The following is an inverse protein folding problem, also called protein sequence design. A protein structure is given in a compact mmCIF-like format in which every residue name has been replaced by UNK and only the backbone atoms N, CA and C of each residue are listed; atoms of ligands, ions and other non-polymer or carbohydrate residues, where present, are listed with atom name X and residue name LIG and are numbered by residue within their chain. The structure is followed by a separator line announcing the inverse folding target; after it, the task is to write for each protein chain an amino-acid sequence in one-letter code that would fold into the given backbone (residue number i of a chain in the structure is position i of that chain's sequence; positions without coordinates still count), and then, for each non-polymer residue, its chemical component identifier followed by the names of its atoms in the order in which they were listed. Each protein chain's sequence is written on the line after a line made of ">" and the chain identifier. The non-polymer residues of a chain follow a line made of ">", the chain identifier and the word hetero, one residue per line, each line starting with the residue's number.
data_IF_774509827142
#
_entry.id   IF_774509827142
#
_cell.length_a   1.000
_cell.length_b   1.000
_cell.length_c   1.000
_cell.angle_alpha   90.00
_cell.angle_beta   90.00
_cell.angle_gamma   90.00
#
_symmetry.space_group_name_H-M   'P 1'
#
loop_
_entity.id
_entity.type
_entity.pdbx_description
1 polymer ?
#
# COMPACT_ATOMS: atom_id res chain seq x y z
N UNK A 1 -7.62 -10.15 10.23
CA UNK A 1 -8.79 -10.62 9.82
C UNK A 1 -8.83 -11.56 8.26
N UNK A 2 -9.37 -13.11 8.82
CA UNK A 2 -9.11 -14.32 8.22
C UNK A 2 -9.42 -13.77 6.71
N UNK A 3 -9.10 -14.52 5.52
CA UNK A 3 -9.44 -14.11 4.43
C UNK A 3 -10.15 -15.79 3.81
N UNK A 4 -11.18 -16.70 3.12
CA UNK A 4 -11.37 -17.47 2.75
C UNK A 4 -10.64 -17.83 2.00
N UNK A 5 -9.99 -19.24 2.56
CA UNK A 5 -8.79 -19.84 1.88
C UNK A 5 -9.40 -21.56 0.89
N UNK A 6 -9.05 -21.57 -0.17
CA UNK A 6 -9.56 -23.37 -0.28
C UNK A 6 -8.48 -23.69 -1.02
N UNK A 7 -8.04 -25.11 -0.30
CA UNK A 7 -7.45 -25.88 -1.60
C UNK A 7 -7.95 -26.61 -2.76
N UNK A 8 -6.89 -26.03 -3.90
CA UNK A 8 -7.88 -27.08 -4.90
C UNK A 8 -6.43 -27.00 -5.90
N UNK A 9 -6.08 -27.50 -6.98
CA UNK A 9 -5.06 -28.37 -7.77
C UNK A 9 -5.25 -26.59 -9.06
N UNK A 10 -4.09 -26.61 -9.58
CA UNK A 10 -3.98 -25.68 -10.49
C UNK A 10 -5.27 -25.62 -11.49
N UNK A 11 -5.09 -26.92 -12.45
CA UNK A 11 -5.65 -26.73 -13.14
C UNK A 11 -7.15 -26.85 -12.87
N UNK A 12 -7.66 -26.59 -11.76
CA UNK A 12 -9.07 -26.72 -11.14
C UNK A 12 -9.42 -25.26 -11.27
N UNK A 13 -8.36 -24.58 -10.67
CA UNK A 13 -8.77 -22.88 -10.36
C UNK A 13 -8.38 -22.73 -11.94
N UNK A 14 -7.76 -22.48 -12.56
CA UNK A 14 -7.92 -22.23 -14.29
C UNK A 14 -9.06 -22.79 -15.01
N UNK A 15 -9.84 -23.41 -14.70
CA UNK A 15 -10.96 -23.72 -15.07
C UNK A 15 -12.43 -23.25 -14.45
N UNK A 16 -12.13 -22.57 -13.64
CA UNK A 16 -13.07 -21.54 -12.76
C UNK A 16 -13.51 -20.23 -13.82
N UNK A 17 -14.77 -20.31 -13.91
CA UNK A 17 -15.51 -18.93 -15.07
C UNK A 17 -15.41 -17.97 -13.98
N UNK A 18 -13.63 -16.80 -14.51
CA UNK A 18 -13.97 -15.72 -14.25
C UNK A 18 -15.52 -14.77 -14.37
N UNK A 19 -15.79 -14.63 -13.10
CA UNK A 19 -16.92 -13.24 -13.09
C UNK A 19 -17.17 -12.61 -14.20
N UNK A 20 -18.45 -12.20 -14.67
CA UNK A 20 -18.32 -11.10 -15.10
C UNK A 20 -18.56 -9.92 -14.22
N UNK A 21 -17.99 -8.53 -15.27
CA UNK A 21 -17.57 -7.68 -14.34
C UNK A 21 -19.46 -6.98 -13.84
N UNK A 22 -19.15 -6.39 -12.57
CA UNK A 22 -20.28 -5.57 -12.19
C UNK A 22 -20.37 -4.38 -11.98
N UNK A 23 -21.24 -3.60 -12.40
CA UNK A 23 -21.18 -2.12 -12.33
C UNK A 23 -21.30 -1.90 -10.66
N UNK A 24 -20.54 -0.45 -10.44
CA UNK A 24 -21.01 0.22 -8.81
C UNK A 24 -22.38 0.38 -8.40
N UNK A 25 -22.61 -0.02 -7.19
CA UNK A 25 -24.32 0.19 -6.83
C UNK A 25 -23.77 1.00 -5.86
N UNK A 26 -24.81 2.10 -5.87
CA UNK A 26 -25.11 3.06 -4.48
C UNK A 26 -24.68 2.88 -3.38
N UNK A 27 -23.86 3.63 -3.01
CA UNK A 27 -23.23 3.27 -1.34
C UNK A 27 -24.79 3.09 -0.23
N UNK A 28 -24.69 2.23 0.43
CA UNK A 28 -26.00 2.30 1.48
C UNK A 28 -25.88 2.97 2.62
N UNK A 29 -26.74 3.52 2.67
CA UNK A 29 -26.65 4.97 3.99
C UNK A 29 -26.49 4.69 5.20
N UNK A 30 -27.00 3.12 5.27
CA UNK A 30 -27.03 2.72 7.03
C UNK A 30 -25.79 2.42 7.26
N UNK A 31 -25.25 1.55 6.31
CA UNK A 31 -23.77 1.30 6.63
C UNK A 31 -23.04 2.39 6.34
N UNK A 32 -22.58 3.33 5.81
CA UNK A 32 -22.48 4.39 5.99
C UNK A 32 -22.16 4.77 7.30
N UNK A 33 -23.47 5.22 7.90
CA UNK A 33 -23.41 5.49 9.15
C UNK A 33 -22.87 4.56 10.11
N UNK A 34 -23.19 3.64 9.86
CA UNK A 34 -22.10 2.42 11.00
C UNK A 34 -21.27 2.47 11.24
N UNK A 35 -20.54 2.57 9.70
CA UNK A 35 -19.20 2.84 9.73
C UNK A 35 -18.56 4.46 10.49
N UNK A 36 -19.47 5.39 10.15
CA UNK A 36 -19.17 6.40 11.27
C UNK A 36 -19.15 6.79 12.50
N UNK A 37 -19.57 5.78 12.61
CA UNK A 37 -20.15 5.03 14.56
C UNK A 37 -19.08 3.99 15.05
N UNK A 38 -18.98 3.30 14.47
CA UNK A 38 -17.27 2.23 14.86
C UNK A 38 -16.06 3.52 14.43
N UNK A 39 -16.09 4.03 13.40
CA UNK A 39 -14.65 4.89 13.62
C UNK A 39 -14.70 6.20 15.25
N UNK A 40 -16.05 5.89 15.43
CA UNK A 40 -15.88 7.02 17.01
C UNK A 40 -14.80 6.55 18.07
N UNK A 41 -14.79 5.57 18.04
CA UNK A 41 -13.67 4.54 19.26
C UNK A 41 -11.93 4.99 18.85
N UNK A 42 -11.87 4.70 17.29
CA UNK A 42 -10.96 4.99 17.22
C UNK A 42 -10.00 6.48 16.77
N UNK A 43 -11.20 7.14 16.43
CA UNK A 43 -10.81 8.61 16.15
C UNK A 43 -10.92 8.87 17.74
N UNK A 44 -11.36 8.95 18.69
CA UNK A 44 -11.46 9.24 20.27
C UNK A 44 -10.14 8.77 20.84
N UNK A 45 -9.63 7.28 20.45
CA UNK A 45 -8.02 6.72 20.87
C UNK A 45 -7.00 7.57 20.17
N UNK A 46 -7.03 8.47 19.28
CA UNK A 46 -5.91 8.55 18.38
C UNK A 46 -6.03 10.56 18.44
N UNK A 47 -6.97 10.54 19.76
CA UNK A 47 -7.53 12.71 19.74
C UNK A 47 -7.28 12.82 18.06
N UNK A 48 -8.02 11.66 17.23
CA UNK A 48 -8.12 12.93 15.68
C UNK A 48 -8.59 14.20 15.88
N UNK A 49 -7.91 14.72 14.93
CA UNK A 49 -7.82 16.15 14.80
C UNK A 49 -7.98 16.14 13.01
N UNK A 50 -8.89 17.44 12.66
CA UNK A 50 -8.64 17.72 11.26
C UNK A 50 -8.63 19.11 10.85
N UNK A 51 -7.94 19.60 10.31
CA UNK A 51 -8.23 20.98 9.26
C UNK A 51 -8.20 20.83 8.07
N UNK A 52 -9.33 21.89 7.31
CA UNK A 52 -9.74 21.76 5.78
C UNK A 52 -9.30 23.68 5.72
N UNK A 53 -8.79 23.47 4.24
CA UNK A 53 -8.56 24.12 3.44
C UNK A 53 -8.99 24.18 2.00
N UNK A 54 -9.85 25.13 1.60
CA UNK A 54 -10.50 26.26 0.54
C UNK A 54 -11.39 24.83 0.53
N UNK A 55 -12.06 23.98 1.36
CA UNK A 55 -13.14 23.27 0.94
C UNK A 55 -14.57 24.11 1.05
N UNK A 56 -15.16 25.22 1.40
CA UNK A 56 -15.89 25.99 0.99
C UNK A 56 -16.27 26.15 -0.40
N UNK A 57 -15.36 25.75 -1.14
CA UNK A 57 -15.29 25.82 -2.50
C UNK A 57 -16.06 24.75 -3.19
N UNK A 58 -16.03 22.91 -2.24
CA UNK A 58 -16.68 21.93 -2.93
C UNK A 58 -18.26 22.51 -2.55
N UNK A 59 -19.10 22.17 -3.28
CA UNK A 59 -20.46 22.41 -3.35
C UNK A 59 -21.31 20.91 -2.36
N UNK A 60 -22.15 21.02 -1.65
CA UNK A 60 -22.52 19.76 -1.33
C UNK A 60 -22.65 18.25 -1.73
N UNK A 61 -23.57 18.64 -2.93
CA UNK A 61 -23.68 17.33 -3.26
C UNK A 61 -22.84 17.31 -4.66
N UNK A 62 -21.66 17.61 -4.81
CA UNK A 62 -21.14 17.79 -5.92
C UNK A 62 -19.88 16.79 -5.77
N UNK A 63 -20.39 15.21 -6.80
CA UNK A 63 -18.92 14.79 -6.94
C UNK A 63 -17.33 15.53 -6.85
N UNK A 64 -16.77 14.52 -6.16
CA UNK A 64 -15.18 14.76 -6.27
C UNK A 64 -14.36 13.41 -5.84
N UNK A 65 -13.12 14.25 -6.67
CA UNK A 65 -12.03 13.01 -5.88
C UNK A 65 -11.30 13.09 -5.35
N UNK A 66 -11.59 12.22 -4.24
CA UNK A 66 -10.60 11.97 -2.54
C UNK A 66 -9.38 11.33 -2.70
N UNK A 67 -8.65 11.72 -2.84
CA UNK A 67 -6.74 11.47 -2.76
C UNK A 67 -6.33 11.35 -1.38
N UNK A 68 -5.81 10.27 -1.14
CA UNK A 68 -5.58 10.02 0.17
C UNK A 68 -3.73 9.12 0.07
N UNK A 69 -3.01 9.96 1.22
CA UNK A 69 -2.22 9.12 1.36
C UNK A 69 -2.69 7.63 2.07
N UNK A 70 -1.84 6.27 1.69
CA UNK A 70 -2.10 4.88 2.22
C UNK A 70 -1.44 4.62 3.43
N UNK A 71 -1.92 4.63 4.42
CA UNK A 71 -0.48 4.44 5.63
C UNK A 71 -1.16 3.39 6.86
N UNK A 72 -1.87 3.13 7.03
CA UNK A 72 -2.93 2.25 8.15
C UNK A 72 -4.12 1.55 7.84
N UNK A 73 -4.78 0.85 8.58
CA UNK A 73 -6.30 0.48 8.75
C UNK A 73 -7.33 1.48 9.31
N UNK A 74 -6.57 2.61 10.13
CA UNK A 74 -7.17 3.70 10.49
C UNK A 74 -7.90 4.55 9.03
N UNK A 75 -6.97 4.67 8.10
CA UNK A 75 -7.51 5.44 6.89
C UNK A 75 -9.17 5.18 6.55
N UNK A 76 -9.30 4.01 6.28
CA UNK A 76 -11.06 3.72 6.69
C UNK A 76 -12.01 4.87 7.35
N UNK A 77 -11.50 4.49 8.89
CA UNK A 77 -12.55 4.64 9.84
C UNK A 77 -11.88 6.93 9.36
N UNK A 78 -11.29 7.67 8.88
CA UNK A 78 -10.47 8.59 8.58
C UNK A 78 -11.57 9.00 7.95
N UNK A 79 -11.70 8.41 6.86
CA UNK A 79 -12.59 8.60 5.46
C UNK A 79 -14.17 8.72 6.04
N UNK A 80 -14.52 7.58 6.91
CA UNK A 80 -15.58 7.69 7.18
C UNK A 80 -16.19 7.98 8.44
N UNK A 81 -14.99 9.10 8.91
CA UNK A 81 -15.63 10.33 9.67
C UNK A 81 -15.43 11.31 8.81
N UNK A 82 -14.81 11.99 8.05
CA UNK A 82 -14.28 13.23 7.38
C UNK A 82 -15.78 13.48 6.36
N UNK A 83 -16.08 12.21 5.40
CA UNK A 83 -17.06 12.39 4.94
C UNK A 83 -18.32 11.88 4.67
N UNK A 84 -18.41 11.38 6.20
CA UNK A 84 -19.85 10.74 6.53
C UNK A 84 -21.27 11.30 5.89
N UNK A 85 -21.30 12.52 5.65
CA UNK A 85 -22.27 13.19 5.27
C UNK A 85 -22.42 13.00 4.11
N UNK A 86 -21.51 12.77 2.92
CA UNK A 86 -21.27 12.86 1.39
C UNK A 86 -21.43 11.14 0.87
N UNK A 87 -21.99 11.08 -0.13
CA UNK A 87 -22.33 10.13 -0.62
C UNK A 87 -21.13 9.54 -1.44
N UNK A 88 -19.69 8.35 -1.42
CA UNK A 88 -18.47 7.80 -1.72
C UNK A 88 -18.67 6.91 -1.68
N UNK A 89 -17.44 6.02 -3.06
CA UNK A 89 -17.05 4.73 -3.42
C UNK A 89 -15.66 4.88 -2.98
N UNK A 90 -15.25 4.04 -2.71
CA UNK A 90 -13.46 3.36 -2.35
C UNK A 90 -13.20 2.31 -3.06
N UNK A 91 -11.90 2.95 -3.43
CA UNK A 91 -10.81 1.64 -4.71
C UNK A 91 -10.87 1.25 -3.79
N UNK A 92 -11.16 -0.79 -3.41
CA UNK A 92 -10.49 -1.55 -2.77
C UNK A 92 -9.77 -2.69 -3.61
N UNK A 93 -8.62 -3.54 -3.49
CA UNK A 93 -8.53 -4.53 -3.88
C UNK A 93 -9.28 -5.89 -3.99
N UNK A 94 -8.83 -6.64 -5.33
CA UNK A 94 -9.86 -7.80 -5.18
C UNK A 94 -10.02 -8.46 -4.32
N UNK A 95 -9.00 -8.77 -3.56
CA UNK A 95 -8.84 -9.88 -2.24
C UNK A 95 -9.71 -9.56 -0.97
N UNK A 96 -9.94 -8.01 -1.07
CA UNK A 96 -11.12 -7.53 -0.33
C UNK A 96 -12.58 -8.15 -0.10
N UNK A 97 -12.83 -8.19 -1.19
CA UNK A 97 -14.29 -8.98 -1.43
C UNK A 97 -13.96 -10.41 -1.72
N UNK A 98 -13.08 -10.95 -1.19
CA UNK A 98 -13.12 -12.27 -1.26
C UNK A 98 -14.23 -13.21 0.32
N UNK A 99 -15.30 -13.78 -0.45
CA UNK A 99 -15.97 -14.11 0.58
C UNK A 99 -17.42 -13.20 0.94
N UNK A 100 -17.00 -11.64 0.69
CA UNK A 100 -17.99 -11.07 1.38
C UNK A 100 -17.76 -9.68 0.37
N UNK A 101 -18.12 -9.82 -1.27
CA UNK A 101 -18.66 -9.50 -2.14
C UNK A 101 -19.97 -8.58 -1.95
N UNK A 102 -20.85 -8.96 -1.59
CA UNK A 102 -21.72 -8.35 -1.41
C UNK A 102 -22.00 -7.43 -0.09
N UNK A 103 -21.17 -7.49 0.75
CA UNK A 103 -20.98 -6.54 2.12
C UNK A 103 -20.25 -5.58 1.25
N UNK A 104 -19.23 -5.79 0.89
CA UNK A 104 -18.29 -4.92 -0.21
C UNK A 104 -18.89 -3.98 -1.01
N UNK A 105 -19.96 -4.52 -1.62
CA UNK A 105 -20.34 -3.49 -2.75
C UNK A 105 -20.98 -2.78 -1.89
N UNK A 106 -21.99 -3.04 -0.66
CA UNK A 106 -23.05 -1.91 -0.43
C UNK A 106 -22.32 -1.04 0.47
N UNK A 107 -20.94 -1.39 0.89
CA UNK A 107 -20.34 -0.45 1.79
C UNK A 107 -19.91 0.68 0.49
N UNK A 108 -19.84 0.56 -0.63
CA UNK A 108 -19.53 0.87 -1.63
C UNK A 108 -18.27 0.88 -2.20
N UNK A 109 -17.83 0.11 -2.09
CA UNK A 109 -16.30 -0.48 -2.54
C UNK A 109 -15.92 -0.91 -4.15
N UNK A 110 -15.40 -0.42 -5.27
CA UNK A 110 -15.49 -0.67 -6.41
C UNK A 110 -13.75 -1.72 -6.70
N UNK A 111 -14.06 -2.79 -6.88
CA UNK A 111 -13.13 -3.66 -6.91
C UNK A 111 -11.53 -3.15 -7.87
N UNK A 112 -10.80 -3.47 -7.94
CA UNK A 112 -9.29 -3.10 -8.63
C UNK A 112 -8.18 -4.36 -8.30
N UNK A 113 -7.30 -4.22 -9.10
CA UNK A 113 -5.85 -5.16 -9.25
C UNK A 113 -5.15 -4.16 -8.90
N UNK A 114 -4.54 -4.49 -7.82
CA UNK A 114 -3.11 -3.93 -7.83
C UNK A 114 -1.92 -3.35 -8.65
N UNK A 115 -1.70 -2.06 -9.70
CA UNK A 115 -0.61 -2.55 -10.43
C UNK A 115 -0.51 -3.01 -11.85
N UNK A 116 -2.12 -3.25 -11.83
CA UNK A 116 -2.33 -3.99 -13.24
C UNK A 116 -3.43 -2.73 -13.95
N UNK A 117 -3.11 -2.36 -15.43
CA UNK A 117 -3.89 -1.35 -15.92
C UNK A 117 -5.49 -2.30 -15.96
N UNK A 118 -6.46 -1.47 -15.22
CA UNK A 118 -7.62 -1.97 -15.43
C UNK A 118 -8.66 -0.67 -15.74
N UNK A 119 -9.02 -1.49 -17.06
CA UNK A 119 -10.28 0.13 -17.74
C UNK A 119 -11.39 -0.28 -17.27
N UNK A 120 -11.71 -1.27 -16.45
CA UNK A 120 -13.37 -1.43 -15.68
C UNK A 120 -12.73 -0.19 -14.54
N UNK A 121 -11.88 -0.15 -13.87
CA UNK A 121 -11.75 0.74 -12.80
C UNK A 121 -12.20 2.14 -13.30
N UNK A 122 -11.45 2.60 -14.43
CA UNK A 122 -12.22 3.59 -14.93
C UNK A 122 -13.26 3.99 -15.45
N UNK A 123 -13.52 2.73 -15.91
CA UNK A 123 -15.49 3.23 -16.33
C UNK A 123 -16.42 2.98 -15.08
N UNK A 124 -16.24 2.51 -14.53
CA UNK A 124 -16.88 2.45 -12.66
C UNK A 124 -16.50 3.82 -12.21
N UNK A 125 -15.25 4.11 -12.32
CA UNK A 125 -15.41 5.70 -11.18
C UNK A 125 -16.03 6.66 -12.21
N UNK A 126 -15.95 6.80 -13.15
CA UNK A 126 -16.97 7.38 -14.12
C UNK A 126 -19.00 6.89 -13.98
N UNK A 127 -18.86 6.10 -13.86
CA UNK A 127 -19.90 5.50 -13.88
C UNK A 127 -20.86 6.12 -12.31
N UNK A 128 -19.73 6.04 -11.07
CA UNK A 128 -19.99 6.79 -9.59
C UNK A 128 -20.35 7.96 -10.01
N UNK A 129 -19.05 9.11 -10.42
CA UNK A 129 -19.56 10.37 -10.68
C UNK A 129 -20.85 10.46 -11.68
N UNK A 130 -20.59 10.02 -12.33
CA UNK A 130 -22.03 10.58 -13.70
C UNK A 130 -23.69 10.08 -13.37
N UNK A 131 -23.43 8.78 -12.68
CA UNK A 131 -24.50 8.05 -13.00
C UNK A 131 -25.17 8.38 -11.52
N UNK A 132 -24.56 7.93 -10.84
CA UNK A 132 -24.65 7.47 -9.10
C UNK A 132 -24.62 9.12 -8.18
N UNK A 133 -24.02 9.90 -8.76
CA UNK A 133 -23.51 11.42 -8.40
C UNK A 133 -22.71 10.56 -7.10
N UNK A 134 -21.88 10.40 -7.38
CA UNK A 134 -21.32 9.66 -5.70
C UNK A 134 -19.23 10.21 -5.77
N UNK A 135 -19.42 11.08 -4.88
CA UNK A 135 -17.52 10.75 -4.87
C UNK A 135 -17.19 9.35 -5.11
N UNK A 136 -15.29 9.53 -5.01
CA UNK A 136 -14.58 8.36 -5.03
C UNK A 136 -13.36 8.85 -4.48
N UNK A 137 -12.82 7.74 -3.78
CA UNK A 137 -12.14 8.01 -2.78
C UNK A 137 -10.83 7.06 -3.43
N UNK A 138 -9.62 7.41 -3.40
CA UNK A 138 -8.59 6.91 -4.57
C UNK A 138 -7.36 6.85 -3.49
N UNK A 139 -6.78 5.50 -3.42
CA UNK A 139 -5.18 5.71 -2.71
C UNK A 139 -4.28 5.18 -3.65
N UNK A 140 -3.66 6.69 -4.48
CA UNK A 140 -2.98 6.41 -5.71
C UNK A 140 -1.68 5.63 -5.40
N UNK A 141 -1.38 5.59 -4.34
CA UNK A 141 -0.06 4.68 -3.65
C UNK A 141 -0.75 3.82 -4.27
N UNK A 142 -1.81 2.97 -3.89
CA UNK A 142 -2.16 1.82 -4.34
C UNK A 142 -1.36 0.27 -3.21
N UNK A 143 -0.39 1.07 -2.37
CA UNK A 143 -0.10 0.23 -1.40
C UNK A 143 0.35 1.09 -0.17
N UNK A 144 0.31 0.56 1.37
CA UNK A 144 0.76 0.70 2.56
C UNK A 144 1.84 1.20 2.08
N UNK A 145 2.57 2.34 2.81
CA UNK A 145 3.75 2.45 2.79
C UNK A 145 4.87 1.70 4.07
N UNK A 146 5.87 0.98 3.46
CA UNK A 146 6.74 0.66 4.23
C UNK A 146 7.46 1.14 5.58
N UNK A 147 7.73 2.41 5.25
CA UNK A 147 8.94 3.46 5.82
C UNK A 147 8.55 4.59 6.57
N UNK A 148 7.17 4.65 6.14
CA UNK A 148 6.59 5.91 6.61
C UNK A 148 6.56 7.32 5.40
N UNK A 149 7.19 7.15 4.20
CA UNK A 149 7.48 7.83 3.26
C UNK A 149 6.50 7.74 2.53
N UNK A 150 6.31 8.45 1.09
CA UNK A 150 5.17 8.40 0.12
C UNK A 150 5.93 7.31 -1.02
N UNK A 151 5.16 6.50 -1.29
CA UNK A 151 5.15 5.56 -2.82
C UNK A 151 4.96 6.32 -3.66
N UNK A 152 5.74 5.45 -4.78
CA UNK A 152 5.72 6.40 -6.09
C UNK A 152 3.71 5.99 -6.56
N UNK A 153 3.84 7.27 -7.62
CA UNK A 153 2.72 7.27 -7.99
C UNK A 153 2.60 7.40 -9.29
N UNK A 154 1.21 6.41 -10.48
CA UNK A 154 1.52 5.92 -11.19
C UNK A 154 1.39 7.69 -12.36
N UNK A 155 2.10 7.77 -13.22
CA UNK A 155 1.99 9.06 -14.32
C UNK A 155 0.29 8.65 -15.09
N UNK A 156 -0.16 7.37 -14.77
CA UNK A 156 -1.08 7.89 -15.53
C UNK A 156 -2.67 8.45 -14.54
N UNK A 157 -2.35 8.77 -13.60
CA UNK A 157 -2.91 9.63 -12.53
C UNK A 157 -3.43 10.79 -13.06
N UNK A 158 -2.44 11.59 -13.85
CA UNK A 158 -3.14 12.95 -14.33
C UNK A 158 -3.84 12.49 -15.49
N UNK A 159 -3.94 11.49 -16.52
CA UNK A 159 -4.15 11.15 -17.52
C UNK A 159 -6.30 10.79 -16.66
N UNK A 160 -5.77 10.18 -15.78
CA UNK A 160 -7.20 9.84 -14.77
C UNK A 160 -8.22 11.08 -14.73
N UNK A 161 -7.11 11.98 -13.98
CA UNK A 161 -8.14 13.79 -13.75
C UNK A 161 -8.94 14.29 -14.74
N UNK A 162 -7.83 14.29 -16.29
CA UNK A 162 -8.31 14.85 -17.05
C UNK A 162 -9.48 14.17 -17.76
N UNK A 163 -9.80 13.21 -17.21
CA UNK A 163 -10.53 12.26 -18.21
C UNK A 163 -11.91 12.06 -17.22
N UNK A 164 -11.63 12.28 -15.88
CA UNK A 164 -12.78 12.58 -14.56
C UNK A 164 -13.19 13.86 -14.53
N UNK A 165 -12.61 14.88 -15.09
CA UNK A 165 -13.12 15.85 -14.87
C UNK A 165 -13.98 16.72 -13.29
N UNK A 166 -13.29 16.58 -12.70
CA UNK A 166 -14.37 16.56 -11.08
C UNK A 166 -13.54 17.27 -10.18
N UNK A 167 -13.78 17.84 -9.19
CA UNK A 167 -12.97 18.77 -8.27
C UNK A 167 -12.22 17.65 -7.62
N UNK A 168 -10.92 17.64 -7.31
CA UNK A 168 -9.64 16.73 -6.35
C UNK A 168 -9.68 16.81 -5.23
N UNK A 169 -9.79 16.43 -3.81
CA UNK A 169 -9.94 16.83 -2.79
C UNK A 169 -8.51 15.90 -2.49
N UNK A 170 -7.55 16.37 -1.67
CA UNK A 170 -6.36 16.20 -0.49
C UNK A 170 -6.49 15.35 0.50
N UNK A 171 -6.93 14.23 1.04
CA UNK A 171 -6.26 14.03 2.42
C UNK A 171 -4.90 14.12 2.66
N UNK A 172 -4.66 14.56 3.74
CA UNK A 172 -2.95 14.08 4.19
C UNK A 172 -3.54 13.83 5.26
N UNK A 173 -2.52 12.37 5.67
CA UNK A 173 -2.63 11.90 7.34
C UNK A 173 -1.24 12.07 7.87
N UNK A 174 -1.07 12.34 9.17
CA UNK A 174 0.15 12.62 9.53
C UNK A 174 0.00 11.58 11.31
N UNK A 175 0.57 10.35 11.68
CA UNK A 175 0.27 9.85 12.65
C UNK A 175 -0.67 8.49 12.58
N UNK A 176 -0.88 8.63 11.29
CA UNK A 176 -2.17 7.34 11.03
C UNK A 176 -0.64 5.89 10.82
N UNK A 177 -0.18 6.31 9.98
CA UNK A 177 1.28 5.10 9.62
C UNK A 177 2.05 5.14 11.62
N UNK A 178 2.19 5.56 12.24
CA UNK A 178 2.33 5.68 13.68
C UNK A 178 1.94 4.67 14.35
N UNK A 179 0.48 5.02 14.23
CA UNK A 179 -0.70 3.99 15.12
C UNK A 179 -0.45 2.63 15.10
N UNK A 180 -0.49 2.09 13.98
CA UNK A 180 -0.61 0.49 13.49
C UNK A 180 0.07 0.15 12.15
N UNK A 181 1.80 0.72 12.38
CA UNK A 181 2.60 0.62 11.09
C UNK A 181 2.47 -1.68 10.69
N UNK A 182 3.14 -1.51 9.59
CA UNK A 182 2.43 -2.95 8.73
C UNK A 182 3.57 -3.90 9.50
N UNK A 183 5.25 -3.48 9.32
CA UNK A 183 5.52 -3.78 9.57
C UNK A 183 5.86 -4.49 11.35
N UNK A 184 5.38 -3.99 11.88
CA UNK A 184 5.03 -4.06 13.26
C UNK A 184 3.30 -4.97 13.50
N UNK A 185 3.07 -5.86 12.60
CA UNK A 185 2.00 -6.59 12.57
C UNK A 185 0.77 -5.85 12.94
N UNK A 186 0.75 -4.92 12.77
CA UNK A 186 -0.87 -4.19 12.66
C UNK A 186 -0.76 -4.06 14.43
N UNK A 187 0.00 -4.32 15.07
CA UNK A 187 0.08 -3.37 16.50
C UNK A 187 0.01 -2.40 17.28
N UNK A 188 -1.28 -1.82 17.61
CA UNK A 188 -1.57 -0.20 17.54
C UNK A 188 -1.03 0.15 18.71
N UNK A 189 -0.06 1.29 18.53
CA UNK A 189 0.62 2.45 19.28
C UNK A 189 -0.04 3.43 20.25
N UNK A 190 0.02 4.34 21.00
CA UNK A 190 -0.94 5.23 21.51
C UNK A 190 -0.06 6.58 20.59
N UNK A 191 -0.71 6.75 19.65
CA UNK A 191 -0.19 8.38 18.78
C UNK A 191 -1.51 9.12 18.53
N UNK A 192 -1.20 10.42 18.25
CA UNK A 192 -2.34 11.46 17.64
C UNK A 192 -2.34 11.12 16.38
N UNK A 193 -3.69 11.27 15.95
CA UNK A 193 -3.73 11.10 14.49
C UNK A 193 -4.29 12.33 13.88
N UNK A 194 -3.59 13.10 13.00
CA UNK A 194 -4.23 14.12 12.25
C UNK A 194 -4.52 14.07 10.41
N UNK A 195 -5.80 14.60 10.29
CA UNK A 195 -6.26 15.06 8.53
C UNK A 195 -5.77 16.40 8.13
N UNK A 196 -5.07 16.57 7.04
CA UNK A 196 -5.34 17.98 6.60
C UNK A 196 -6.00 17.67 4.99
N UNK A 197 -7.55 18.34 4.93
CA UNK A 197 -8.59 18.04 3.75
C UNK A 197 -8.78 19.13 3.16
N UNK A 198 -7.62 19.08 2.00
CA UNK A 198 -7.57 20.35 1.00
C UNK A 198 -8.20 20.04 -0.22
N UNK A 199 -9.04 21.57 -0.80
CA UNK A 199 -9.59 21.37 -2.14
C UNK A 199 -8.15 22.00 -3.00
N UNK A 200 -7.78 20.85 -3.28
CA UNK A 200 -6.47 21.08 -4.07
C UNK A 200 -6.81 21.40 -5.62
N UNK A 201 -7.51 20.78 -6.96
CA UNK A 201 -7.77 21.24 -8.11
C UNK A 201 -9.18 21.28 -8.24
N UNK A 202 -9.22 22.22 -9.36
CA UNK A 202 -10.88 22.50 -9.96
C UNK A 202 -10.80 21.43 -10.90
N UNK A 203 -11.91 21.65 -11.29
CA UNK A 203 -12.27 21.46 -12.86
C UNK A 203 -11.44 22.13 -13.80
N UNK A 204 -11.70 23.29 -13.92
CA UNK A 204 -11.14 24.19 -14.26
C UNK A 204 -9.47 24.78 -14.77
N UNK A 205 -8.94 23.97 -13.44
CA UNK A 205 -7.20 23.82 -13.39
C UNK A 205 -6.99 22.30 -13.88
N UNK A 206 -7.71 21.39 -13.77
CA UNK A 206 -7.50 20.15 -14.58
C UNK A 206 -7.33 20.39 -16.10
N UNK A 207 -8.27 21.06 -16.39
CA UNK A 207 -8.67 21.45 -18.17
C UNK A 207 -7.94 22.43 -18.40
N UNK A 208 -7.00 23.18 -17.82
CA UNK A 208 -6.23 24.37 -18.21
C UNK A 208 -4.49 23.65 -17.96
N UNK A 209 -4.17 22.66 -17.13
CA UNK A 209 -2.66 22.21 -17.05
C UNK A 209 -2.63 21.03 -17.26
N UNK A 210 -0.78 21.13 -18.39
CA UNK A 210 -0.66 19.94 -18.55
C UNK A 210 -0.84 18.56 -17.75
N UNK A 211 -0.86 17.33 -18.64
CA UNK A 211 -0.56 16.23 -17.45
C UNK A 211 0.59 15.96 -16.60
N UNK A 212 1.72 16.72 -17.42
CA UNK A 212 2.85 16.81 -16.26
C UNK A 212 3.12 18.05 -15.18
N UNK A 213 1.92 19.19 -15.99
CA UNK A 213 2.11 19.60 -14.11
C UNK A 213 0.83 19.30 -13.39
N UNK A 214 0.24 18.43 -14.05
CA UNK A 214 -0.77 18.10 -12.72
C UNK A 214 -0.32 16.93 -12.31
N UNK A 215 0.84 15.96 -12.67
CA UNK A 215 1.57 15.29 -11.95
C UNK A 215 2.41 15.52 -11.31
N UNK A 216 3.30 16.63 -11.31
CA UNK A 216 3.83 17.29 -10.65
C UNK A 216 3.49 18.32 -8.95
N UNK A 217 1.90 18.55 -9.45
CA UNK A 217 1.06 19.12 -8.08
C UNK A 217 0.79 18.11 -7.40
N UNK A 218 0.70 16.67 -7.65
CA UNK A 218 -0.05 15.31 -7.24
C UNK A 218 1.54 15.21 -6.43
N UNK A 219 2.52 14.89 -7.18
CA UNK A 219 4.08 14.20 -6.27
C UNK A 219 4.16 15.23 -5.19
N UNK A 220 4.10 16.94 -5.43
CA UNK A 220 4.05 17.41 -4.29
C UNK A 220 3.40 16.91 -3.07
N UNK A 221 2.31 17.22 -3.31
CA UNK A 221 0.75 17.22 -2.57
C UNK A 221 1.09 15.84 -2.00
N UNK A 222 1.51 15.05 -2.09
CA UNK A 222 2.20 13.53 -1.79
C UNK A 222 3.09 13.05 -0.79
N UNK A 223 3.77 14.51 -0.66
CA UNK A 223 5.78 14.22 -0.20
C UNK A 223 5.28 14.67 0.90
N UNK A 224 5.33 13.08 2.25
CA UNK A 224 5.58 13.18 3.44
C UNK A 224 7.00 11.63 4.28
N UNK A 225 6.82 12.37 5.47
CA UNK A 225 7.96 11.41 6.00
C UNK A 225 7.66 11.68 7.23
N UNK A 226 6.89 10.62 8.17
CA UNK A 226 6.12 9.86 9.25
C UNK A 226 7.06 9.92 10.35
N UNK A 227 8.41 9.04 10.35
CA UNK A 227 9.44 9.38 11.38
C UNK A 227 9.84 10.70 11.35
N UNK A 228 9.94 11.62 10.20
CA UNK A 228 10.67 12.63 10.43
C UNK A 228 10.10 14.04 11.45
N UNK A 229 8.46 13.74 10.48
CA UNK A 229 7.25 14.50 11.22
C UNK A 229 7.44 14.28 12.73
N UNK A 230 7.52 12.77 13.44
CA UNK A 230 7.20 12.81 14.53
C UNK A 230 8.17 13.18 14.99
N UNK A 231 9.62 13.19 14.85
CA UNK A 231 10.51 14.00 15.63
C UNK A 231 10.63 15.49 15.20
N UNK A 232 9.69 16.10 14.75
CA UNK A 232 9.41 17.27 14.43
C UNK A 232 8.79 18.20 14.86
N UNK A 233 7.66 17.04 15.49
CA UNK A 233 6.45 17.87 15.88
C UNK A 233 6.49 16.73 17.49
N UNK A 234 7.60 16.56 17.75
CA UNK A 234 7.63 16.10 19.54
C UNK A 234 6.72 15.17 20.13
N UNK A 235 6.74 14.27 18.78
CA UNK A 235 5.57 13.12 18.99
C UNK A 235 6.13 11.47 19.66
N UNK A 236 6.04 11.34 20.70
CA UNK A 236 6.92 10.72 21.90
C UNK A 236 5.71 9.42 21.58
N UNK A 237 6.40 8.08 21.25
CA UNK A 237 5.70 6.84 20.94
C UNK A 237 6.76 5.97 21.90
N UNK A 238 6.18 5.40 22.94
CA UNK A 238 6.87 4.53 24.24
C UNK A 238 6.65 3.06 24.09
N UNK A 239 5.97 2.79 23.62
CA UNK A 239 5.61 1.42 23.67
C UNK A 239 6.98 0.53 22.98
N UNK A 240 7.20 -0.38 24.06
CA UNK A 240 8.42 -1.13 24.44
C UNK A 240 8.55 -1.84 23.07
N UNK A 241 7.48 -2.47 21.99
CA UNK A 241 7.40 -3.49 20.98
C UNK A 241 7.61 -2.51 19.40
N UNK A 242 7.91 -0.82 19.19
CA UNK A 242 7.97 -0.29 18.65
C UNK A 242 9.03 -0.57 17.29
N UNK A 243 10.17 -1.37 17.53
CA UNK A 243 10.82 -1.90 16.49
C UNK A 243 10.65 -3.13 16.36
N UNK A 244 9.90 -3.98 16.70
CA UNK A 244 9.17 -5.40 16.35
C UNK A 244 8.88 -5.59 14.92
N UNK A 245 9.56 -6.10 13.84
CA UNK A 245 9.46 -6.65 12.77
C UNK A 245 9.89 -5.51 11.95
N UNK A 246 10.93 -4.34 12.07
CA UNK A 246 11.46 -3.36 11.43
C UNK A 246 12.34 -3.75 10.88
N UNK A 247 12.99 -4.87 10.70
CA UNK A 247 14.01 -5.77 10.23
C UNK A 247 13.56 -6.27 8.63
N UNK A 248 12.12 -6.06 8.39
CA UNK A 248 11.15 -6.58 7.09
C UNK A 248 11.60 -5.17 6.03
N UNK A 249 11.89 -3.98 6.73
CA UNK A 249 11.93 -2.83 6.24
C UNK A 249 13.29 -2.91 5.59
N UNK A 250 14.21 -2.85 6.92
CA UNK A 250 15.54 -2.47 7.28
C UNK A 250 16.09 -3.78 7.43
N UNK A 251 16.42 -4.51 5.68
CA UNK A 251 16.55 -5.54 5.78
C UNK A 251 18.22 -5.59 5.54
N UNK A 252 19.45 -4.77 5.24
CA UNK A 252 20.56 -4.45 4.62
C UNK A 252 21.30 -3.78 6.28
N UNK A 253 22.00 -4.59 6.71
CA UNK A 253 22.88 -3.87 7.48
C UNK A 253 24.03 -2.91 7.04
N UNK A 254 23.43 -1.58 7.58
CA UNK A 254 24.71 -0.62 6.82
C UNK A 254 26.29 -0.74 7.50
N UNK A 255 25.99 -1.05 8.47
CA UNK A 255 27.77 -1.31 9.08
C UNK A 255 28.56 -2.29 8.19
N UNK A 256 28.04 -3.54 8.17
CA UNK A 256 28.40 -4.43 7.41
C UNK A 256 28.47 -4.94 6.30
N UNK A 257 27.32 -4.54 5.45
CA UNK A 257 26.50 -5.00 4.17
C UNK A 257 25.67 -6.22 3.95
N UNK A 258 25.56 -7.11 4.92
CA UNK A 258 25.12 -7.95 4.92
C UNK A 258 23.46 -7.98 5.23
N UNK A 259 22.72 -9.04 4.12
CA UNK A 259 21.31 -8.77 4.36
C UNK A 259 20.80 -9.89 4.93
N UNK A 260 19.81 -9.78 5.02
CA UNK A 260 18.71 -10.95 5.79
C UNK A 260 19.01 -11.34 6.96
N UNK A 261 19.96 -10.42 7.84
CA UNK A 261 20.43 -10.81 8.96
C UNK A 261 20.01 -9.90 10.18
N UNK A 262 19.40 -9.01 9.85
CA UNK A 262 18.61 -8.18 10.56
C UNK A 262 17.42 -8.79 11.59
N UNK A 263 17.56 -8.21 12.89
CA UNK A 263 16.24 -8.39 13.31
C UNK A 263 16.24 -7.24 14.28
N UNK A 264 14.44 -7.46 14.12
CA UNK A 264 14.00 -5.99 14.88
C UNK A 264 12.75 -6.77 15.99
N UNK A 265 13.26 -6.47 17.03
CA UNK A 265 12.88 -6.85 18.38
C UNK A 265 13.01 -5.95 19.54
N UNK A 266 11.37 -5.40 19.95
CA UNK A 266 11.49 -4.20 21.40
C UNK A 266 11.80 -2.92 20.91
N UNK A 267 12.57 -2.82 21.54
CA UNK A 267 13.07 -1.42 20.99
C UNK A 267 14.76 -1.43 20.12
N UNK A 268 15.15 -2.49 19.41
CA UNK A 268 16.41 -2.41 19.04
C UNK A 268 15.79 -2.90 17.37
N UNK A 269 16.89 -2.85 16.97
CA UNK A 269 17.14 -3.59 15.87
C UNK A 269 19.02 -4.15 15.90
N UNK A 270 18.97 -5.27 15.29
CA UNK A 270 20.27 -6.00 15.71
C UNK A 270 20.76 -6.67 14.74
N UNK A 271 22.36 -6.52 14.25
CA UNK A 271 22.31 -7.34 12.72
C UNK A 271 22.90 -9.06 13.48
N UNK A 272 22.57 -9.39 13.08
CA UNK A 272 23.19 -11.23 13.92
C UNK A 272 24.57 -11.06 13.50
N UNK A 273 25.22 -11.00 12.37
CA UNK A 273 26.37 -11.10 11.46
C UNK A 273 27.58 -10.42 11.92
N UNK A 274 27.40 -9.17 12.09
CA UNK A 274 28.19 -8.05 13.29
C UNK A 274 28.07 -7.59 14.41
N UNK A 275 26.85 -8.18 15.22
CA UNK A 275 26.53 -7.38 16.35
C UNK A 275 26.70 -5.96 16.00
N UNK A 276 25.80 -5.34 15.22
CA UNK A 276 25.80 -4.08 15.40
C UNK A 276 24.06 -4.05 15.79
N UNK A 277 23.66 -2.65 17.19
CA UNK A 277 22.65 -2.82 17.54
C UNK A 277 22.33 -1.04 17.44
N UNK A 278 20.76 -0.36 16.92
CA UNK A 278 20.49 0.27 16.76
C UNK A 278 18.91 0.41 17.40
N UNK A 279 18.91 1.33 18.11
CA UNK A 279 17.78 2.07 19.11
C UNK A 279 16.73 2.56 18.36
N UNK A 280 15.55 2.72 17.91
CA UNK A 280 14.49 3.06 17.58
C UNK A 280 14.52 4.33 18.71
N UNK A 281 14.09 5.16 18.70
CA UNK A 281 14.25 5.70 19.92
C UNK A 281 12.49 6.43 20.21
N UNK A 282 11.63 6.81 20.95
CA UNK A 282 10.78 7.27 21.32
C UNK A 282 9.92 8.65 20.46
N UNK A 283 11.07 9.67 19.93
CA UNK A 283 10.81 10.78 18.88
C UNK A 283 11.04 10.07 17.22
N UNK A 284 10.93 8.68 17.12
CA UNK A 284 11.00 8.34 15.90
C UNK A 284 12.64 8.29 15.13
N UNK A 285 13.47 8.64 15.56
CA UNK A 285 14.98 8.86 15.76
C UNK A 285 15.58 7.62 15.84
N UNK A 286 16.75 7.22 15.42
CA UNK A 286 17.67 6.22 15.59
C UNK A 286 18.91 6.21 16.05
N UNK A 287 19.58 6.06 16.93
CA UNK A 287 20.44 5.90 17.66
C UNK A 287 21.21 4.54 17.79
N UNK A 288 22.40 4.41 18.40
CA UNK A 288 23.42 3.03 18.57
C UNK A 288 24.28 3.43 19.79
N UNK A 289 24.58 2.85 20.55
CA UNK A 289 25.47 2.66 22.17
C UNK A 289 26.75 3.41 21.89
N UNK A 290 27.41 2.68 20.65
CA UNK A 290 28.80 3.47 20.53
C UNK A 290 28.61 4.98 19.24
N UNK A 291 27.41 5.42 19.53
CA UNK A 291 27.50 7.23 19.09
C UNK A 291 28.03 6.56 17.76
N UNK A 292 27.52 5.45 16.48
CA UNK A 292 28.13 5.21 15.35
C UNK A 292 26.36 5.02 14.63
N UNK A 293 25.64 5.64 14.67
CA UNK A 293 24.41 5.69 13.88
C UNK A 293 24.54 6.02 12.57
N UNK A 294 24.57 5.49 11.35
CA UNK A 294 24.99 5.93 9.95
C UNK A 294 23.47 6.63 9.61
N UNK A 295 22.14 5.96 10.26
CA UNK A 295 20.60 6.97 9.58
C UNK A 295 20.41 7.51 11.00
N UNK A 296 19.94 8.73 10.81
CA UNK A 296 19.19 9.54 12.44
C UNK A 296 17.52 8.82 11.61
N UNK A 297 17.30 8.42 10.74
CA UNK A 297 15.60 7.86 10.82
C UNK A 297 15.65 6.84 9.55
N UNK A 298 14.23 6.02 10.19
CA UNK A 298 14.11 4.56 9.28
C UNK A 298 14.24 4.78 8.23
N UNK A 299 13.53 6.13 7.15
CA UNK A 299 13.20 6.67 6.24
C UNK A 299 14.38 6.45 4.90
N UNK A 300 15.58 7.64 6.05
CA UNK A 300 16.63 7.66 5.29
C UNK A 300 17.34 6.40 4.85
N UNK A 301 17.42 5.40 5.93
CA UNK A 301 17.87 4.20 6.02
C UNK A 301 17.36 3.35 4.75
N UNK A 302 16.07 3.50 4.23
CA UNK A 302 15.34 3.02 3.36
C UNK A 302 15.84 3.05 1.96
N UNK A 303 15.90 4.66 2.19
CA UNK A 303 16.38 5.51 0.89
C UNK A 303 18.04 4.81 0.41
N UNK A 304 18.55 4.37 1.20
CA UNK A 304 19.72 4.35 0.77
C UNK A 304 19.82 2.35 1.11
N UNK A 305 18.93 1.62 0.94
CA UNK A 305 18.60 0.48 0.88
C UNK A 305 18.38 0.90 -0.52
N UNK A 306 17.41 1.25 -1.47
CA UNK A 306 16.91 1.61 -2.26
C UNK A 306 18.11 1.82 -3.23
N UNK A 307 18.86 2.64 -2.90
CA UNK A 307 20.09 3.25 -3.81
C UNK A 307 21.20 1.50 -3.92
N UNK A 308 21.11 1.03 -2.65
CA UNK A 308 21.60 -0.50 -2.88
C UNK A 308 21.33 -1.03 -4.07
N UNK A 309 20.24 -1.34 -4.18
CA UNK A 309 19.62 -2.14 -4.81
C UNK A 309 19.33 -1.56 -6.37
N UNK A 310 19.26 -0.02 -6.06
CA UNK A 310 19.59 0.41 -7.38
C UNK A 310 21.03 -0.12 -7.87
N UNK A 311 21.89 0.18 -7.62
CA UNK A 311 23.27 -0.54 -7.99
C UNK A 311 23.23 -1.61 -8.61
N UNK A 312 23.18 -2.70 -7.39
CA UNK A 312 22.83 -4.21 -7.77
C UNK A 312 22.08 -4.77 -9.28
N UNK A 313 21.04 -3.75 -9.45
CA UNK A 313 20.34 -3.69 -10.93
C UNK A 313 20.91 -2.96 -12.31
N UNK A 314 22.11 -1.98 -12.00
CA UNK A 314 22.95 -1.21 -12.78
C UNK A 314 24.31 -2.33 -13.21
N UNK A 315 24.70 -2.68 -11.82
CA UNK A 315 25.74 -3.64 -12.17
C UNK A 315 25.14 -5.20 -12.61
N UNK A 316 24.43 -5.40 -12.88
CA UNK A 316 23.46 -6.89 -13.11
C UNK A 316 23.89 -7.84 -12.13
N UNK A 317 23.70 -7.77 -10.90
CA UNK A 317 24.54 -8.80 -9.79
C UNK A 317 22.79 -8.82 -8.76
N UNK A 318 21.63 -7.65 -9.18
CA UNK A 318 20.54 -8.27 -8.20
C UNK A 318 20.04 -9.53 -9.08
N UNK A 319 19.57 -10.70 -8.16
CA UNK A 319 18.80 -11.75 -8.07
C UNK A 319 18.12 -11.61 -6.84
N UNK A 320 16.61 -12.36 -6.91
CA UNK A 320 15.64 -12.89 -5.74
C UNK A 320 15.71 -14.41 -6.63
N UNK A 321 15.75 -15.11 -6.05
CA UNK A 321 15.35 -16.78 -6.23
C UNK A 321 14.97 -17.42 -5.40
N UNK A 322 13.47 -17.77 -5.08
CA UNK A 322 13.52 -17.86 -3.27
C UNK A 322 12.40 -19.14 -3.74
N UNK A 323 11.86 -20.11 -2.90
CA UNK A 323 10.77 -21.05 -3.09
C UNK A 323 9.51 -20.96 -2.30
N UNK A 324 8.34 -20.66 -2.76
CA UNK A 324 7.51 -20.24 -2.58
C UNK A 324 5.90 -21.42 -2.34
N UNK A 325 5.32 -20.82 -1.54
CA UNK A 325 4.23 -21.72 -1.56
C UNK A 325 2.88 -20.31 -2.00
N UNK A 326 2.30 -21.27 -3.36
CA UNK A 326 1.43 -20.27 -4.18
C UNK A 326 0.09 -20.15 -3.82
N UNK A 327 -0.57 -19.04 -3.99
CA UNK A 327 -1.98 -19.19 -3.30
C UNK A 327 -2.85 -17.91 -4.72
N UNK A 328 -3.99 -18.25 -5.50
CA UNK A 328 -4.41 -18.16 -7.02
C UNK A 328 -5.25 -16.90 -5.82
N UNK A 329 -5.72 -16.06 -7.02
CA UNK A 329 -6.95 -15.32 -7.30
C UNK A 329 -7.37 -14.96 -8.33
N UNK A 330 -8.64 -15.80 -8.82
CA UNK A 330 -9.31 -15.41 -9.69
C UNK A 330 -10.81 -14.78 -10.04
N UNK A 331 -11.44 -15.25 -8.66
CA UNK A 331 -12.69 -14.71 -8.27
C UNK A 331 -13.14 -14.16 -6.99
N UNK A 332 -14.05 -13.84 -6.49
CA UNK A 332 -14.54 -13.04 -5.42
C UNK A 332 -14.93 -14.24 -4.30
N UNK A 333 -15.01 -15.78 -4.59
CA UNK A 333 -15.58 -16.64 -3.75
C UNK A 333 -14.37 -17.47 -3.15
N UNK A 334 -13.16 -17.17 -3.30
CA UNK A 334 -11.83 -18.00 -2.18
C UNK A 334 -10.72 -17.40 -2.62
N UNK A 335 -9.32 -17.55 -1.62
CA UNK A 335 -8.38 -17.44 -2.41
C UNK A 335 -8.16 -18.92 -2.78
N UNK A 336 -7.03 -19.38 -3.50
CA UNK A 336 -7.01 -20.69 -3.58
C UNK A 336 -5.63 -21.06 -3.77
N UNK A 337 -5.57 -21.82 -2.20
CA UNK A 337 -3.76 -22.46 -2.40
C UNK A 337 -3.63 -23.79 -3.38
N UNK A 338 -3.10 -23.36 -4.11
CA UNK A 338 -2.42 -24.21 -5.63
C UNK A 338 -1.40 -25.13 -5.44
N UNK A 339 -0.43 -24.70 -4.63
CA UNK A 339 0.73 -25.51 -4.71
C UNK A 339 2.01 -24.87 -4.49
N UNK A 340 3.42 -25.23 -4.70
CA UNK A 340 4.15 -24.64 -4.09
C UNK A 340 5.33 -24.19 -5.77
N UNK A 341 6.32 -23.56 -5.57
CA UNK A 341 7.03 -22.93 -6.26
C UNK A 341 8.11 -22.39 -6.62
N UNK A 342 8.73 -21.72 -7.14
CA UNK A 342 9.87 -20.88 -7.58
C UNK A 342 9.68 -20.01 -8.16
N UNK A 343 10.24 -18.79 -7.27
CA UNK A 343 9.95 -17.02 -7.32
C UNK A 343 11.12 -16.42 -7.93
N UNK A 344 11.40 -16.35 -9.20
CA UNK A 344 12.71 -15.32 -9.23
C UNK A 344 12.36 -13.92 -10.06
N UNK A 345 13.51 -12.96 -9.72
CA UNK A 345 13.16 -11.51 -10.08
C UNK A 345 14.42 -11.14 -10.45
N UNK A 346 14.73 -10.30 -11.40
CA UNK A 346 16.01 -10.18 -12.06
C UNK A 346 15.74 -8.88 -12.43
N UNK A 347 16.53 -8.52 -13.32
CA UNK A 347 16.57 -7.63 -14.61
C UNK A 347 15.52 -7.39 -15.61
N UNK A 348 15.50 -8.80 -15.99
CA UNK A 348 14.36 -9.16 -17.01
C UNK A 348 13.14 -9.24 -16.13
N UNK A 349 12.79 -9.16 -15.05
CA UNK A 349 11.43 -9.18 -14.35
C UNK A 349 11.01 -10.54 -13.96
N UNK A 350 9.98 -10.66 -13.15
CA UNK A 350 9.63 -12.02 -12.29
C UNK A 350 9.46 -13.02 -13.48
N UNK A 351 9.89 -14.05 -12.91
CA UNK A 351 9.36 -15.57 -13.15
C UNK A 351 8.92 -16.30 -12.53
N UNK A 352 7.98 -17.11 -12.16
CA UNK A 352 7.42 -17.93 -11.33
C UNK A 352 7.01 -19.24 -12.00
N UNK A 353 7.69 -20.56 -11.31
CA UNK A 353 7.41 -21.76 -12.06
C UNK A 353 7.03 -22.31 -10.92
N UNK A 354 5.41 -23.05 -10.76
CA UNK A 354 4.94 -23.86 -9.61
C UNK A 354 4.27 -24.97 -10.51
N UNK A 355 3.27 -25.40 -9.17
CA UNK A 355 2.49 -26.81 -9.53
C UNK A 355 2.94 -27.72 -10.01
N UNK A 356 4.07 -28.48 -9.67
CA UNK A 356 4.85 -29.45 -10.35
C UNK A 356 4.97 -28.76 -12.02
N UNK A 357 5.53 -28.06 -12.52
CA UNK A 357 5.66 -27.62 -13.64
C UNK A 357 4.22 -27.06 -14.63
N UNK A 358 3.16 -27.13 -14.18
CA UNK A 358 2.16 -26.62 -14.70
C UNK A 358 2.07 -25.26 -14.56
N UNK A 359 2.01 -24.56 -13.73
CA UNK A 359 2.57 -22.63 -13.66
C UNK A 359 3.27 -22.63 -14.44
N UNK A 360 3.69 -21.70 -15.20
CA UNK A 360 4.68 -20.80 -15.88
C UNK A 360 4.07 -19.39 -16.49
N UNK A 361 4.21 -18.47 -15.30
CA UNK A 361 4.16 -16.84 -15.65
C UNK A 361 5.42 -16.11 -15.18
N UNK A 362 5.50 -15.23 -16.55
CA UNK A 362 6.53 -14.13 -16.41
C UNK A 362 5.26 -12.96 -16.44
N UNK A 363 6.51 -11.63 -15.39
CA UNK A 363 6.12 -10.50 -15.88
C UNK A 363 7.48 -9.75 -16.08
N UNK A 364 7.02 -8.75 -17.09
CA UNK A 364 7.80 -7.96 -17.85
C UNK A 364 7.75 -6.71 -16.48
N UNK A 365 9.39 -5.88 -16.33
CA UNK A 365 9.78 -5.03 -15.41
C UNK A 365 8.31 -3.67 -16.20
N UNK A 366 8.01 -3.72 -16.64
CA UNK A 366 7.39 -2.52 -17.43
C UNK A 366 6.23 -2.94 -17.71
N UNK A 367 5.72 -3.98 -16.92
CA UNK A 367 4.42 -4.10 -16.88
C UNK A 367 3.52 -3.25 -15.14
N UNK A 368 4.79 -3.30 -14.39
CA UNK A 368 4.05 -2.34 -13.05
C UNK A 368 4.86 -1.47 -12.60
N UNK A 369 4.56 -0.40 -12.29
CA UNK A 369 5.49 0.44 -11.81
C UNK A 369 5.81 0.40 -10.12
N UNK A 370 5.52 -0.25 -9.50
CA UNK A 370 5.52 -0.65 -8.51
C UNK A 370 5.09 -2.49 -8.18
N UNK A 371 4.95 -2.98 -6.88
CA UNK A 371 5.13 -4.29 -6.83
C UNK A 371 3.83 -4.42 -5.60
N UNK A 372 2.67 -5.40 -5.54
CA UNK A 372 2.23 -5.28 -4.58
C UNK A 372 2.82 -6.58 -3.37
N UNK A 373 3.01 -6.11 -2.28
CA UNK A 373 4.15 -6.44 -1.52
C UNK A 373 3.44 -6.34 -0.17
N UNK A 374 3.11 -7.35 0.47
CA UNK A 374 2.02 -7.05 1.51
C UNK A 374 3.38 -7.72 3.33
N UNK A 375 3.19 -7.14 3.92
CA UNK A 375 3.95 -7.78 5.54
C UNK A 375 2.17 -8.43 6.15
N UNK A 376 2.56 -9.35 7.00
CA UNK A 376 1.19 -10.33 7.68
C UNK A 376 -0.50 -10.25 7.22
N UNK A 377 0.03 -10.32 5.79
CA UNK A 377 -0.84 -9.97 4.67
C UNK A 377 -2.09 -11.36 5.43
N UNK A 378 -2.94 -10.68 5.77
CA UNK A 378 -4.55 -11.67 6.62
C UNK A 378 -3.59 -12.32 7.58
N UNK A 379 -3.09 -12.41 7.77
CA UNK A 379 -2.37 -12.89 8.93
C UNK A 379 -1.78 -14.29 8.59
N UNK A 380 -1.51 -14.47 7.23
CA UNK A 380 -0.80 -15.51 6.56
C UNK A 380 0.27 -15.68 6.98
N UNK A 381 1.39 -14.20 6.36
CA UNK A 381 2.47 -13.93 6.13
C UNK A 381 2.56 -12.89 5.00
N UNK A 382 4.16 -12.77 4.78
CA UNK A 382 4.55 -12.16 4.30
C UNK A 382 4.46 -12.26 2.79
N UNK A 383 4.28 -11.17 1.75
CA UNK A 383 3.88 -12.01 0.84
C UNK A 383 4.10 -10.78 -0.55
N UNK A 384 4.65 -11.15 -1.69
CA UNK A 384 5.20 -10.57 -3.25
C UNK A 384 3.67 -11.41 -3.91
N UNK A 385 2.74 -10.60 -4.68
CA UNK A 385 1.51 -10.78 -5.63
C UNK A 385 1.93 -10.44 -7.06
N UNK A 386 2.22 -10.79 -7.85
CA UNK A 386 2.99 -10.97 -9.74
C UNK A 386 1.11 -11.23 -10.33
N UNK A 387 1.15 -11.26 -11.51
CA UNK A 387 -0.39 -11.55 -12.12
C UNK A 387 -0.42 -10.37 -13.09
N UNK A 388 -1.92 -10.88 -13.67
CA UNK A 388 -2.38 -9.89 -14.89
C UNK A 388 -4.29 -10.05 -14.32
N UNK A 389 -4.61 -9.01 -15.38
CA UNK A 389 -6.47 -9.13 -15.04
C UNK A 389 -7.13 -10.38 -15.14
N UNK A 390 -6.41 -11.71 -15.35
CA UNK A 390 -7.08 -12.86 -15.36
C UNK A 390 -6.92 -13.44 -13.58
N UNK A 391 -5.54 -13.38 -13.82
CA UNK A 391 -5.27 -14.20 -12.27
C UNK A 391 -3.89 -13.01 -11.64
N UNK A 392 -4.38 -13.23 -10.41
CA UNK A 392 -3.19 -12.67 -9.49
C UNK A 392 -2.65 -14.11 -8.86
N UNK A 393 -0.93 -13.84 -8.45
CA UNK A 393 -0.61 -15.13 -7.86
C UNK A 393 0.02 -13.83 -6.88
N UNK A 394 -0.43 -14.97 -5.33
CA UNK A 394 0.12 -14.21 -4.23
C UNK A 394 1.19 -15.30 -3.34
N UNK A 395 2.67 -14.90 -3.81
CA UNK A 395 3.80 -16.16 -3.54
C UNK A 395 4.14 -15.76 -1.97
N UNK A 396 4.55 -16.18 -1.40
CA UNK A 396 4.33 -16.69 0.00
C UNK A 396 5.79 -17.03 0.62
N UNK A 397 6.85 -16.57 0.35
CA UNK A 397 8.24 -17.34 0.87
C UNK A 397 8.16 -18.34 1.64
N UNK A 398 8.73 -19.22 1.37
CA UNK A 398 9.16 -20.52 2.60
C UNK A 398 9.73 -20.36 3.94
N UNK A 399 11.24 -19.06 3.20
CA UNK A 399 11.81 -18.76 4.76
C UNK A 399 11.07 -17.40 4.89
N UNK A 400 10.33 -17.30 5.57
CA UNK A 400 9.84 -15.83 6.30
C UNK A 400 10.62 -15.26 6.88
N UNK A 401 12.15 -15.68 7.50
CA UNK A 401 13.47 -15.43 8.41
C UNK A 401 13.67 -14.25 7.61
N UNK A 402 13.97 -14.06 6.68
CA UNK A 402 14.82 -13.39 5.05
C UNK A 402 13.88 -12.62 4.86
N UNK A 403 13.96 -11.38 5.30
CA UNK A 403 12.94 -10.24 4.56
C UNK A 403 13.53 -9.54 3.42
N UNK A 404 12.53 -10.50 2.49
CA UNK A 404 13.08 -10.39 0.67
C UNK A 404 11.97 -8.82 0.37
N UNK A 405 11.17 -8.96 0.93
CA UNK A 405 9.68 -8.23 0.06
C UNK A 405 9.51 -6.54 0.10
N UNK A 406 10.75 -6.47 1.15
CA UNK A 406 11.14 -4.69 1.24
C UNK A 406 12.01 -4.54 -0.32
N UNK A 407 12.95 -5.28 -0.56
CA UNK A 407 14.34 -5.44 -1.60
C UNK A 407 13.31 -5.68 -3.04
N UNK A 408 12.80 -6.99 -2.59
CA UNK A 408 11.81 -6.99 -4.31
C UNK A 408 10.97 -5.98 -4.64
N UNK A 409 10.23 -5.21 -3.77
CA UNK A 409 9.87 -4.16 -4.04
C UNK A 409 10.45 -2.75 -4.76
N UNK A 410 11.68 -2.51 -3.77
CA UNK A 410 12.90 -1.68 -4.28
C UNK A 410 13.10 -1.73 -5.39
N UNK A 411 13.52 -3.19 -6.05
CA UNK A 411 13.81 -3.22 -7.15
C UNK A 411 12.67 -3.51 -8.36
N UNK A 412 11.75 -3.94 -7.71
CA UNK A 412 10.70 -3.48 -8.87
C UNK A 412 10.38 -2.13 -9.11
N UNK A 413 10.74 -0.95 -8.37
CA UNK A 413 10.49 0.09 -8.58
C UNK A 413 11.26 0.69 -9.20
N UNK A 414 12.75 0.63 -8.88
CA UNK A 414 14.02 1.00 -10.05
C UNK A 414 13.90 0.64 -11.20
N UNK A 415 13.79 -0.84 -11.46
CA UNK A 415 13.84 -1.29 -12.68
C UNK A 415 12.64 -0.69 -13.66
N UNK A 416 11.62 0.01 -13.14
CA UNK A 416 10.61 0.79 -13.90
C UNK A 416 10.96 1.61 -14.47
N UNK A 417 11.78 2.77 -13.33
CA UNK A 417 12.38 4.02 -13.62
C UNK A 417 13.30 3.99 -14.54
N UNK A 418 14.32 2.57 -14.43
CA UNK A 418 15.43 2.48 -15.76
C UNK A 418 14.69 2.48 -16.62
N UNK A 419 13.75 2.08 -16.94
CA UNK A 419 12.80 1.71 -18.66
C UNK A 419 12.03 2.35 -18.96
N UNK A 420 11.97 3.88 -18.79
CA UNK A 420 10.91 4.88 -18.79
C UNK A 420 11.91 5.62 -19.62
#
# INVERSE_FOLDING_TARGET
>A
MKIKDTVKSYEEVCKLNTEMHKKPIRQSTVLRHVIKILSKAEMKATEFSCEYVGMDRLKKDEPCLILMNHSSFTDLQIIGTLFADRQYHIICTNDGFVGKENLMRHVGCIPTAKFIIDTNLVRDMKYAFEELKSSVVMYPEASYSFDGTQTPLPKSIAKCLKLMKVPVIMVMTQGSFLRDPLYNNLQKRKTKVSAKVSYLLSPEDIAQKSSEELYEILSDAFTYDQFRMQHEHGVIIDEPFRADGLHRVLYKCPSCGREGDMVGKGIHITCNSCSKEYTLNEDGTLSSADNKCEFKYVSDWYAWERQQVKKELEEKTYLLDIDVDIKMLVDTKSIYSVGEGRLRHTDKGFELIGCDGKLSYTQSPKASYSLYADYFWYEIGDMICIGDSKAQYYCFPKDQTKAIVAKARLATEELYKMLL
#
